data_IF_211112376941
#
_entry.id   IF_211112376941
#
_cell.length_a   1.000
_cell.length_b   1.000
_cell.length_c   1.000
_cell.angle_alpha   90.00
_cell.angle_beta   90.00
_cell.angle_gamma   90.00
#
_symmetry.space_group_name_H-M   'P 1'
#
loop_
_entity.id
_entity.type
_entity.pdbx_description
1 polymer ?
#
# COMPACT_ATOMS: atom_id res chain seq x y z
N UNK A 1 -12.07 -6.01 2.64
CA UNK A 1 -11.74 -5.13 2.31
C UNK A 1 -10.52 -5.27 1.14
N UNK A 2 -10.48 -5.01 0.38
CA UNK A 2 -9.17 -5.01 -0.90
C UNK A 2 -8.37 -3.96 -1.11
N UNK A 3 -8.57 -2.82 -0.46
CA UNK A 3 -8.29 -1.60 -0.94
C UNK A 3 -7.34 -1.22 -0.07
N UNK A 4 -6.63 -0.35 0.20
CA UNK A 4 -5.79 -0.01 1.58
C UNK A 4 -5.54 1.37 0.56
N UNK A 5 -5.74 2.35 1.43
CA UNK A 5 -5.01 3.86 1.59
C UNK A 5 -4.23 4.32 1.86
N UNK A 6 -3.24 4.97 1.60
CA UNK A 6 -1.34 5.15 1.91
C UNK A 6 -1.52 6.46 2.34
N UNK A 7 -1.71 7.47 3.01
CA UNK A 7 -1.22 8.59 3.15
C UNK A 7 0.34 9.21 3.09
N UNK A 8 0.90 9.95 2.00
CA UNK A 8 2.15 10.14 1.93
C UNK A 8 2.46 11.86 1.72
N UNK A 9 3.48 12.04 1.49
CA UNK A 9 3.95 13.68 1.06
C UNK A 9 3.92 13.78 -0.36
N UNK A 10 3.23 15.05 -0.69
CA UNK A 10 2.76 15.07 -2.33
C UNK A 10 4.07 15.28 -3.25
N UNK A 11 4.05 14.39 -3.95
CA UNK A 11 4.93 14.31 -5.00
C UNK A 11 5.78 12.61 -4.71
N UNK A 12 5.72 12.29 -3.53
CA UNK A 12 6.37 11.20 -2.87
C UNK A 12 5.24 9.71 -3.02
N UNK A 13 4.44 9.80 -4.09
CA UNK A 13 3.08 8.69 -4.35
C UNK A 13 4.27 7.38 -5.05
N UNK A 14 5.36 8.01 -5.92
CA UNK A 14 5.80 7.01 -6.57
C UNK A 14 6.57 5.66 -5.60
N UNK A 15 7.11 6.60 -4.50
CA UNK A 15 7.95 5.89 -3.52
C UNK A 15 7.30 5.27 -2.34
N UNK A 16 6.61 5.63 -2.19
CA UNK A 16 5.38 5.09 -1.30
C UNK A 16 4.67 4.20 -1.82
N UNK A 17 4.12 4.06 -2.82
CA UNK A 17 4.40 2.75 -3.98
C UNK A 17 4.86 1.91 -4.23
N UNK A 18 6.31 1.96 -4.36
CA UNK A 18 7.33 0.81 -4.61
C UNK A 18 7.28 0.16 -3.10
N UNK A 19 7.23 1.15 -1.84
CA UNK A 19 7.80 0.54 -0.83
C UNK A 19 6.33 -0.38 -0.24
N UNK A 20 5.35 0.52 -0.51
CA UNK A 20 3.87 -0.78 0.42
C UNK A 20 3.87 -1.98 -0.99
N UNK A 21 4.48 -1.73 -2.03
CA UNK A 21 4.71 -3.17 -2.74
C UNK A 21 5.49 -4.03 -2.54
N UNK A 22 6.66 -3.48 -2.03
CA UNK A 22 7.79 -4.43 -1.47
C UNK A 22 7.29 -5.12 0.07
N UNK A 23 7.09 -4.08 0.83
CA UNK A 23 6.47 -4.67 2.03
C UNK A 23 5.31 -5.91 2.12
N UNK A 24 4.04 -5.61 0.98
CA UNK A 24 2.81 -6.46 0.71
C UNK A 24 3.57 -7.99 0.27
N UNK A 25 4.66 -7.65 -0.38
CA UNK A 25 5.19 -9.28 -0.92
C UNK A 25 5.69 -9.80 0.01
N UNK A 26 6.52 -8.88 0.96
CA UNK A 26 7.25 -9.92 1.66
C UNK A 26 6.36 -10.31 2.82
N UNK A 27 5.00 -10.52 2.76
CA UNK A 27 3.76 -10.72 3.81
C UNK A 27 3.41 -11.64 2.53
N UNK A 28 3.64 -12.07 1.72
CA UNK A 28 3.46 -12.78 0.20
C UNK A 28 1.81 -12.69 0.03
N UNK A 29 1.47 -10.98 0.51
CA UNK A 29 0.37 -10.47 -0.34
C UNK A 29 0.47 -9.70 -1.43
N UNK A 30 -0.71 -10.08 -2.32
CA UNK A 30 0.14 -9.71 -3.72
C UNK A 30 -1.20 -8.55 -3.97
N UNK A 31 -1.06 -7.56 -5.14
CA UNK A 31 -1.79 -6.38 -5.41
C UNK A 31 -0.87 -5.38 -6.43
N UNK A 32 -1.43 -4.28 -6.21
CA UNK A 32 -1.11 -3.62 -7.68
C UNK A 32 -1.60 -1.79 -6.45
N UNK A 33 0.03 -0.99 -6.43
CA UNK A 33 -0.61 0.53 -6.38
C UNK A 33 -1.34 1.32 -7.20
N UNK A 34 -1.98 1.87 -6.86
CA UNK A 34 -2.78 3.68 -7.97
C UNK A 34 -2.05 4.47 -7.02
N UNK A 35 -1.08 5.16 -8.28
CA UNK A 35 -0.15 6.28 -8.17
C UNK A 35 -1.17 7.63 -9.03
N UNK A 36 -1.15 8.96 -8.11
CA UNK A 36 -1.64 9.64 -9.41
C UNK A 36 -1.18 10.78 -8.22
N UNK A 37 -0.45 11.96 -9.11
CA UNK A 37 1.03 12.63 -9.05
C UNK A 37 0.48 13.95 -8.02
N UNK A 38 1.09 14.29 -6.97
CA UNK A 38 0.58 15.42 -6.23
C UNK A 38 -0.59 15.37 -5.36
N UNK A 39 -1.28 14.27 -5.12
CA UNK A 39 -2.45 13.90 -4.30
C UNK A 39 -2.05 14.04 -2.88
N UNK A 40 -0.72 13.39 -2.51
CA UNK A 40 -0.38 13.05 -0.99
C UNK A 40 -0.80 11.74 -0.81
N UNK A 41 -1.24 10.63 -1.74
CA UNK A 41 -1.76 9.20 -1.25
C UNK A 41 -1.55 8.20 -2.32
N UNK A 42 -1.67 7.14 -2.08
CA UNK A 42 -1.56 5.82 -2.81
C UNK A 42 -2.98 4.82 -2.74
N UNK A 43 -3.40 4.38 -3.15
CA UNK A 43 -3.80 2.97 -3.17
C UNK A 43 -3.50 1.94 -3.39
N UNK A 44 -3.29 1.09 -2.25
CA UNK A 44 -3.26 -0.38 -2.92
C UNK A 44 -4.34 -1.30 -2.89
N UNK A 45 -4.10 -2.00 -3.96
CA UNK A 45 -5.84 -2.76 -4.11
C UNK A 45 -5.07 -4.22 -4.49
N UNK A 46 -5.24 -5.04 -3.19
CA UNK A 46 -5.12 -6.34 -3.38
C UNK A 46 -5.72 -6.89 -3.98
N UNK A 47 -5.24 -8.41 -5.07
CA UNK A 47 -5.92 -9.54 -5.58
C UNK A 47 -7.15 -10.27 -4.83
N UNK A 48 -6.70 -10.95 -3.58
CA UNK A 48 -7.29 -11.03 -2.94
C UNK A 48 -8.32 -10.44 -1.80
N UNK A 49 -9.64 -11.55 -1.46
CA UNK A 49 -10.51 -10.32 -0.72
C UNK A 49 -10.13 -10.85 0.73
N UNK A 50 -9.72 -9.97 1.98
CA UNK A 50 -9.43 -9.74 2.98
C UNK A 50 -8.15 -9.85 3.65
N UNK A 51 -7.00 -9.41 1.98
CA UNK A 51 -5.38 -8.96 2.27
C UNK A 51 -5.27 -7.49 2.58
N UNK A 52 -6.47 -6.99 2.29
CA UNK A 52 -6.08 -5.49 3.02
C UNK A 52 -6.26 -5.68 4.09
N UNK A 53 -6.69 -6.30 5.08
CA UNK A 53 -7.42 -6.37 6.54
C UNK A 53 -5.97 -7.31 6.90
N UNK A 54 -5.38 -7.95 6.31
CA UNK A 54 -4.26 -8.84 6.73
C UNK A 54 -3.30 -7.99 6.77
N UNK A 55 -2.80 -7.07 5.77
CA UNK A 55 -1.77 -6.29 5.33
C UNK A 55 -1.73 -5.18 6.63
N UNK A 56 -3.11 -4.65 7.38
CA UNK A 56 -3.15 -3.49 8.02
C UNK A 56 -2.90 -4.54 9.66
N UNK A 57 -2.93 -5.44 9.98
CA UNK A 57 -2.82 -6.15 11.06
C UNK A 57 -1.49 -6.95 11.24
N UNK A 58 -0.67 -6.90 10.03
CA UNK A 58 0.66 -7.66 9.79
C UNK A 58 1.96 -6.71 9.52
N UNK A 59 1.33 -5.44 9.19
CA UNK A 59 2.51 -4.51 8.50
C UNK A 59 2.41 -3.39 10.02
N UNK A 60 3.92 -3.42 10.47
CA UNK A 60 4.14 -1.98 11.21
C UNK A 60 4.18 -0.88 10.20
N UNK A 61 3.28 -0.06 10.58
CA UNK A 61 2.95 1.44 10.11
C UNK A 61 3.55 2.48 10.37
N UNK A 62 4.53 2.22 11.49
CA UNK A 62 5.58 3.36 12.60
C UNK A 62 7.07 2.38 11.91
N UNK A 63 6.85 1.85 10.77
CA UNK A 63 8.23 1.08 9.75
C UNK A 63 8.00 1.95 8.15
N UNK A 64 6.91 2.69 8.01
CA UNK A 64 6.34 3.01 6.49
C UNK A 64 6.72 4.75 6.52
#
# INVERSE_FOLDING_TARGET
MNQVLLYCRPGFEKECAGEVQDKANKLELYGFPRVKNNTGYVVFEFYQQGDGDKFIQLQPFAEL
#
